data_IF_807525046203
#
_entry.id   IF_807525046203
#
_cell.length_a   1.000
_cell.length_b   1.000
_cell.length_c   1.000
_cell.angle_alpha   90.00
_cell.angle_beta   90.00
_cell.angle_gamma   90.00
#
_symmetry.space_group_name_H-M   'P 1'
#
loop_
_entity.id
_entity.type
_entity.pdbx_description
1 polymer ?
#
# COMPACT_ATOMS: atom_id res chain seq x y z
N UNK A 1 -24.56 4.29 34.42
CA UNK A 1 -22.95 4.21 34.33
C UNK A 1 -22.63 5.38 33.15
N UNK A 2 -21.73 6.76 33.63
CA UNK A 2 -21.72 7.74 32.83
C UNK A 2 -20.39 7.02 32.23
N UNK A 3 -20.06 7.29 30.81
CA UNK A 3 -19.04 6.61 30.19
C UNK A 3 -18.30 7.67 29.91
N UNK A 4 -16.61 7.27 30.54
CA UNK A 4 -15.96 8.65 30.80
C UNK A 4 -14.63 8.30 29.42
N UNK A 5 -14.80 7.36 29.38
CA UNK A 5 -13.20 7.20 27.89
C UNK A 5 -14.07 5.76 26.82
N UNK A 6 -13.21 5.95 26.14
CA UNK A 6 -13.74 4.87 24.95
C UNK A 6 -12.14 4.09 24.81
N UNK A 7 -11.92 2.46 24.46
CA UNK A 7 -10.82 2.21 24.01
C UNK A 7 -10.98 1.46 22.44
N UNK A 8 -10.28 0.92 21.92
CA UNK A 8 -9.79 0.57 20.66
C UNK A 8 -8.83 -0.61 20.71
N UNK A 9 -9.00 -1.97 20.02
CA UNK A 9 -8.11 -2.97 20.19
C UNK A 9 -7.69 -2.72 18.96
N UNK A 10 -6.47 -3.29 18.14
CA UNK A 10 -6.03 -4.31 17.53
C UNK A 10 -5.12 -4.93 17.66
N UNK A 11 -5.48 -6.26 16.96
CA UNK A 11 -4.68 -7.67 17.45
C UNK A 11 -3.87 -7.91 16.18
N UNK A 12 -2.73 -7.80 16.05
CA UNK A 12 -1.49 -8.20 15.74
C UNK A 12 -1.45 -9.68 15.44
N UNK A 13 -1.37 -9.88 13.82
CA UNK A 13 -1.48 -11.55 13.54
C UNK A 13 -0.42 -11.59 12.92
N UNK A 14 0.56 -12.44 12.81
CA UNK A 14 0.92 -13.06 11.74
C UNK A 14 0.11 -13.57 10.35
N UNK A 15 0.51 -12.63 9.06
CA UNK A 15 -0.74 -13.39 7.93
C UNK A 15 -0.17 -12.39 7.06
N UNK A 16 -0.88 -12.65 6.21
CA UNK A 16 -0.40 -11.83 4.06
C UNK A 16 -1.34 -11.32 4.23
N UNK A 17 -0.85 -10.59 3.04
CA UNK A 17 -1.60 -9.53 2.73
C UNK A 17 -2.74 -9.37 2.67
N UNK A 18 -3.87 -10.74 2.38
CA UNK A 18 -5.09 -11.47 2.37
C UNK A 18 -5.59 -11.86 3.97
N UNK A 19 -4.75 -11.53 4.89
CA UNK A 19 -5.23 -12.15 6.52
C UNK A 19 -5.26 -13.45 5.99
N UNK A 20 -4.49 -14.16 5.73
CA UNK A 20 -4.55 -15.55 5.38
C UNK A 20 -3.65 -16.01 6.78
N UNK A 21 -3.26 -16.83 7.15
CA UNK A 21 -2.18 -17.20 8.40
C UNK A 21 -1.18 -17.28 7.66
N UNK A 22 -0.14 -16.75 8.11
CA UNK A 22 1.62 -17.05 7.65
C UNK A 22 2.09 -17.53 8.52
N UNK A 23 3.09 -18.62 8.48
CA UNK A 23 4.05 -19.59 9.13
C UNK A 23 5.11 -19.11 8.93
N UNK A 24 5.79 -19.01 10.55
CA UNK A 24 7.61 -18.50 9.99
C UNK A 24 7.83 -17.03 10.53
N UNK A 25 8.46 -16.96 10.16
CA UNK A 25 9.29 -15.41 10.06
C UNK A 25 10.11 -15.53 11.31
N UNK A 26 10.81 -14.13 11.30
CA UNK A 26 11.60 -13.62 12.75
C UNK A 26 11.53 -12.20 13.45
N UNK A 27 11.32 -11.91 14.17
CA UNK A 27 11.31 -10.58 14.69
C UNK A 27 12.46 -10.02 15.01
N UNK A 28 13.10 -9.30 14.33
CA UNK A 28 14.58 -8.87 14.51
C UNK A 28 14.29 -7.02 15.19
N UNK A 29 13.40 -6.64 15.08
CA UNK A 29 13.05 -5.22 15.33
C UNK A 29 11.69 -5.23 15.84
N UNK A 30 11.45 -4.58 16.96
CA UNK A 30 10.17 -3.95 17.11
C UNK A 30 10.13 -2.77 17.87
N UNK A 31 9.28 -2.02 18.13
CA UNK A 31 9.80 -0.17 18.79
C UNK A 31 9.33 -0.55 19.83
N UNK A 32 9.88 0.38 20.71
CA UNK A 32 8.74 0.23 22.04
C UNK A 32 7.67 1.24 22.12
N UNK A 33 6.72 0.77 23.14
CA UNK A 33 5.20 1.06 23.08
C UNK A 33 5.55 2.84 23.12
N UNK A 34 4.50 3.28 22.45
CA UNK A 34 4.67 4.99 22.53
C UNK A 34 3.48 5.19 23.30
N UNK A 35 3.68 6.75 24.00
CA UNK A 35 2.78 7.26 25.22
C UNK A 35 1.43 7.06 24.58
N UNK A 36 0.50 6.57 25.80
CA UNK A 36 -0.96 6.40 25.43
C UNK A 36 -1.03 4.81 25.19
N UNK A 37 -0.21 3.84 24.62
CA UNK A 37 0.17 2.86 24.34
C UNK A 37 -0.12 1.49 25.09
N UNK A 38 -1.16 0.61 25.30
CA UNK A 38 -1.38 -0.36 26.19
C UNK A 38 -0.62 -1.63 24.97
N UNK A 39 0.47 -2.69 25.21
CA UNK A 39 0.64 -3.60 24.50
C UNK A 39 0.79 -4.78 24.95
N UNK A 40 0.40 -5.94 24.76
CA UNK A 40 0.18 -7.32 25.16
C UNK A 40 1.55 -8.46 24.43
N UNK A 41 2.09 -8.26 24.18
CA UNK A 41 3.22 -8.70 23.68
C UNK A 41 3.29 -10.39 23.73
N UNK A 42 3.04 -11.02 24.82
CA UNK A 42 3.43 -12.60 25.21
C UNK A 42 4.52 -12.30 25.23
N UNK A 43 5.03 -11.59 25.14
CA UNK A 43 6.96 -11.92 26.50
C UNK A 43 8.04 -11.82 25.02
N UNK A 44 7.83 -10.89 23.93
CA UNK A 44 9.01 -10.94 22.79
C UNK A 44 9.54 -9.96 23.33
N UNK A 45 10.87 -10.76 23.90
CA UNK A 45 12.22 -10.24 24.27
C UNK A 45 13.48 -10.71 23.25
N UNK A 46 14.27 -9.46 22.31
CA UNK A 46 15.12 -9.70 21.91
C UNK A 46 17.26 -9.61 22.85
N UNK A 47 16.75 -9.67 23.80
CA UNK A 47 18.12 -9.63 24.87
C UNK A 47 17.47 -10.63 25.68
N UNK A 48 18.80 -11.85 25.96
CA UNK A 48 18.30 -12.63 26.94
C UNK A 48 18.53 -11.77 28.54
N UNK A 49 17.92 -11.93 29.46
CA UNK A 49 18.02 -11.28 30.80
C UNK A 49 18.85 -11.25 31.37
N UNK A 50 19.59 -12.88 31.52
CA UNK A 50 20.58 -13.23 32.19
C UNK A 50 22.16 -13.38 31.56
N UNK A 51 22.00 -13.12 30.11
CA UNK A 51 23.53 -13.20 29.42
C UNK A 51 23.43 -11.46 28.62
N UNK A 52 22.22 -11.08 28.26
CA UNK A 52 22.51 -9.45 27.41
C UNK A 52 22.63 -10.24 26.42
N UNK A 53 22.84 -11.24 25.77
CA UNK A 53 23.12 -11.64 24.26
C UNK A 53 21.80 -11.39 23.73
N UNK A 54 21.57 -10.81 22.41
CA UNK A 54 20.85 -10.82 21.18
C UNK A 54 19.73 -12.32 21.22
N UNK A 55 18.96 -12.37 20.96
CA UNK A 55 17.76 -13.53 21.21
C UNK A 55 16.92 -13.29 19.46
N UNK A 56 17.03 -13.68 18.78
CA UNK A 56 16.07 -13.69 17.82
C UNK A 56 15.08 -14.86 18.20
N UNK A 57 13.95 -13.76 18.05
CA UNK A 57 12.72 -14.53 18.37
C UNK A 57 12.29 -14.69 17.40
N UNK A 58 11.38 -16.43 17.12
CA UNK A 58 11.56 -16.89 15.41
C UNK A 58 9.50 -17.23 16.10
N UNK A 59 8.48 -16.97 15.01
CA UNK A 59 7.16 -16.98 15.09
C UNK A 59 6.99 -18.40 15.03
N UNK A 60 6.13 -19.21 16.00
CA UNK A 60 5.73 -20.53 15.99
C UNK A 60 5.06 -20.95 14.80
N UNK A 61 4.98 -21.22 13.42
CA UNK A 61 4.41 -21.52 12.49
C UNK A 61 2.69 -22.78 12.97
N UNK A 62 2.88 -23.18 14.74
CA UNK A 62 1.91 -24.55 14.41
C UNK A 62 0.92 -23.71 15.35
N UNK A 63 1.43 -22.67 16.59
CA UNK A 63 0.08 -22.43 17.14
C UNK A 63 -0.80 -21.35 17.03
N UNK A 64 -0.86 -19.96 17.57
CA UNK A 64 -1.88 -19.11 16.97
C UNK A 64 -0.93 -17.94 16.75
N UNK A 65 -1.58 -17.37 15.41
CA UNK A 65 -1.29 -16.04 14.65
C UNK A 65 -0.70 -14.61 15.45
N UNK A 66 -1.36 -14.82 16.76
CA UNK A 66 -1.51 -13.44 17.36
C UNK A 66 0.47 -13.23 18.29
N UNK A 67 0.71 -12.30 17.50
CA UNK A 67 1.80 -11.14 18.35
C UNK A 67 1.45 -10.22 18.81
N UNK A 68 0.60 -9.81 19.52
CA UNK A 68 0.47 -8.57 20.11
C UNK A 68 -0.97 -8.06 20.28
N UNK A 69 -1.40 -7.26 20.96
CA UNK A 69 -3.07 -6.55 21.35
C UNK A 69 -2.33 -5.28 21.75
N UNK A 70 -2.72 -4.16 20.60
CA UNK A 70 -2.50 -3.19 21.05
C UNK A 70 -3.98 -1.98 21.03
N UNK A 71 -3.81 -1.92 22.19
CA UNK A 71 -4.74 -1.06 22.91
C UNK A 71 -4.79 0.46 23.06
N UNK A 72 -5.42 1.25 22.90
CA UNK A 72 -5.78 2.58 22.45
C UNK A 72 -6.94 3.00 23.35
N UNK A 73 -6.30 4.27 24.43
CA UNK A 73 -7.95 4.82 24.84
C UNK A 73 -8.01 6.77 24.74
N UNK A 74 -9.23 7.00 24.53
CA UNK A 74 -9.76 7.97 24.32
C UNK A 74 -10.58 8.77 25.07
N UNK A 75 -10.88 9.90 25.08
CA UNK A 75 -11.84 10.39 25.75
C UNK A 75 -13.05 9.88 25.32
N UNK A 76 -13.18 10.03 23.76
CA UNK A 76 -14.30 9.36 23.08
C UNK A 76 -13.68 8.63 21.86
N UNK A 77 -14.78 8.26 21.43
CA UNK A 77 -14.82 6.84 20.44
C UNK A 77 -13.36 7.05 19.11
N UNK A 78 -13.57 8.49 18.63
CA UNK A 78 -12.97 9.03 17.54
C UNK A 78 -11.15 9.31 18.21
N UNK A 79 -11.34 9.97 19.11
CA UNK A 79 -9.93 9.98 19.88
C UNK A 79 -9.31 8.95 20.37
N UNK A 80 -9.92 7.71 20.73
CA UNK A 80 -9.41 5.93 20.76
C UNK A 80 -8.89 5.87 19.73
N UNK A 81 -9.46 6.01 18.56
CA UNK A 81 -9.11 5.66 16.71
C UNK A 81 -7.90 6.50 16.71
N UNK A 82 -7.93 7.91 17.16
CA UNK A 82 -6.94 8.80 16.68
C UNK A 82 -5.35 8.39 17.02
N UNK A 83 -5.39 8.34 18.40
CA UNK A 83 -4.47 7.15 19.09
C UNK A 83 -3.98 5.76 18.51
N UNK A 84 -5.20 5.33 18.22
CA UNK A 84 -4.55 3.88 17.69
C UNK A 84 -4.02 3.87 16.27
N UNK A 85 -4.66 4.96 15.56
CA UNK A 85 -3.69 5.47 14.47
C UNK A 85 -2.60 5.42 14.18
N UNK A 86 -2.24 6.67 15.11
CA UNK A 86 -0.26 7.12 15.94
C UNK A 86 0.13 6.09 16.20
N UNK A 87 -0.15 5.03 17.36
CA UNK A 87 0.59 3.72 17.33
C UNK A 87 0.74 2.96 15.78
N UNK A 88 -0.34 2.55 15.50
CA UNK A 88 0.06 1.70 14.22
C UNK A 88 1.08 2.26 13.32
N UNK A 89 1.07 3.72 13.01
CA UNK A 89 1.95 4.68 12.03
C UNK A 89 3.24 4.36 12.63
N UNK A 90 3.41 4.89 13.90
CA UNK A 90 5.06 4.62 14.64
C UNK A 90 5.31 2.74 14.95
N UNK A 91 4.75 2.20 14.91
CA UNK A 91 4.90 0.80 15.38
C UNK A 91 6.21 0.11 13.90
N UNK A 92 7.17 -0.22 14.27
CA UNK A 92 8.14 -0.64 14.13
C UNK A 92 8.18 -2.14 13.97
N UNK A 93 7.74 -3.19 13.54
CA UNK A 93 7.91 -4.46 13.60
C UNK A 93 8.30 -5.16 12.15
N UNK A 94 9.45 -5.87 12.38
CA UNK A 94 10.66 -5.96 10.85
C UNK A 94 11.48 -7.47 11.69
N UNK A 95 11.42 -8.06 10.16
CA UNK A 95 12.50 -9.43 10.27
C UNK A 95 12.38 -10.11 8.87
N UNK A 96 13.13 -10.99 9.03
CA UNK A 96 13.17 -11.65 7.71
C UNK A 96 11.69 -12.86 7.86
N UNK A 97 11.14 -12.79 6.30
CA UNK A 97 10.48 -13.34 6.44
C UNK A 97 8.70 -13.20 7.20
N UNK A 98 9.05 -12.05 7.90
CA UNK A 98 8.01 -11.86 8.41
C UNK A 98 6.75 -10.88 7.94
N UNK A 99 5.53 -11.17 8.29
CA UNK A 99 4.23 -10.76 7.32
C UNK A 99 3.23 -10.51 8.38
N UNK A 100 2.80 -9.49 8.67
CA UNK A 100 1.41 -8.88 9.41
C UNK A 100 0.58 -8.41 9.15
N UNK A 101 -0.60 -8.39 9.85
CA UNK A 101 -1.77 -7.14 9.67
C UNK A 101 -1.10 -5.98 9.80
N UNK A 102 -0.65 -5.71 10.50
CA UNK A 102 -0.20 -4.04 11.04
C UNK A 102 -0.61 -2.89 9.92
N UNK A 103 -0.36 -3.07 8.51
CA UNK A 103 -0.81 -1.91 7.31
C UNK A 103 -1.88 -1.96 7.07
N UNK A 104 -3.30 -3.23 7.75
CA UNK A 104 -4.63 -3.93 7.14
C UNK A 104 -5.23 -3.25 8.01
N UNK A 105 -4.74 -2.87 9.57
CA UNK A 105 -4.89 -2.13 10.83
C UNK A 105 -5.17 -0.90 10.43
N UNK A 106 -3.52 -0.12 9.88
CA UNK A 106 -3.65 1.50 10.11
C UNK A 106 -4.35 1.83 8.44
N UNK A 107 -4.79 1.02 7.86
CA UNK A 107 -5.74 1.21 6.29
C UNK A 107 -6.87 1.03 6.97
N UNK A 108 -7.18 -0.05 7.61
CA UNK A 108 -8.93 0.07 8.71
C UNK A 108 -9.26 1.43 9.13
N UNK A 109 -8.37 1.50 10.06
CA UNK A 109 -8.24 2.87 10.93
C UNK A 109 -8.81 3.99 10.59
N UNK A 110 -7.65 4.01 9.37
CA UNK A 110 -7.71 5.64 8.47
C UNK A 110 -9.28 5.69 8.01
N UNK A 111 -9.86 4.24 7.34
CA UNK A 111 -11.12 4.44 6.16
C UNK A 111 -12.28 4.34 7.51
N UNK A 112 -12.16 4.10 8.64
CA UNK A 112 -13.26 4.86 9.65
C UNK A 112 -12.89 6.01 10.58
N UNK A 113 -11.88 6.82 10.75
CA UNK A 113 -11.96 7.86 11.10
C UNK A 113 -12.12 8.93 9.92
N UNK A 114 -12.18 8.32 8.44
CA UNK A 114 -12.29 9.13 7.29
C UNK A 114 -14.08 9.15 7.16
N UNK A 115 -14.70 7.65 7.66
CA UNK A 115 -15.82 7.61 6.75
C UNK A 115 -16.66 7.33 7.86
N UNK A 116 -16.33 7.04 8.99
CA UNK A 116 -17.42 7.74 10.48
C UNK A 116 -16.75 6.34 11.65
N UNK A 117 -16.34 6.65 12.79
CA UNK A 117 -16.20 5.64 13.62
C UNK A 117 -16.90 4.82 14.77
N UNK A 118 -18.05 5.43 14.24
CA UNK A 118 -19.32 5.21 14.78
C UNK A 118 -20.29 4.25 13.96
N UNK A 119 -19.69 3.55 12.63
CA UNK A 119 -20.10 2.91 12.06
C UNK A 119 -20.26 1.05 12.74
N UNK A 120 -20.68 0.53 11.99
CA UNK A 120 -21.94 -0.77 12.62
C UNK A 120 -21.10 -1.74 11.35
N UNK A 121 -19.64 -2.09 11.26
CA UNK A 121 -19.30 -3.29 10.51
C UNK A 121 -20.15 -4.93 10.38
N UNK A 122 -20.36 -5.32 9.70
CA UNK A 122 -20.80 -6.59 10.16
C UNK A 122 -19.36 -7.75 9.96
N UNK A 123 -19.75 -8.93 10.18
CA UNK A 123 -18.32 -10.02 10.04
C UNK A 123 -18.11 -10.33 8.24
N UNK A 124 -19.57 -9.56 7.60
CA UNK A 124 -19.15 -9.65 6.02
C UNK A 124 -18.22 -8.43 5.89
N UNK A 125 -17.95 -7.77 6.52
CA UNK A 125 -16.56 -6.24 5.68
C UNK A 125 -16.17 -6.55 5.44
N UNK A 126 -15.34 -7.41 5.85
CA UNK A 126 -13.65 -7.67 5.59
C UNK A 126 -13.11 -8.50 4.60
N UNK A 127 -14.28 -9.05 4.15
CA UNK A 127 -13.61 -9.52 2.87
C UNK A 127 -13.82 -8.80 1.70
N UNK A 128 -15.30 -8.16 1.48
CA UNK A 128 -15.82 -7.32 0.55
C UNK A 128 -14.04 -5.84 0.57
N UNK A 129 -13.92 -5.66 1.67
CA UNK A 129 -12.74 -4.70 1.60
C UNK A 129 -11.49 -5.53 0.96
N UNK A 130 -11.11 -6.22 1.47
CA UNK A 130 -9.55 -6.92 1.19
C UNK A 130 -9.90 -7.20 -0.95
N UNK A 131 -11.43 -7.48 -1.12
CA UNK A 131 -11.68 -7.83 -2.69
C UNK A 131 -10.91 -6.36 -3.26
N UNK A 132 -11.48 -5.26 -2.62
CA UNK A 132 -11.42 -3.86 -3.11
C UNK A 132 -9.99 -3.09 -3.48
N UNK A 133 -9.21 -3.71 -2.45
CA UNK A 133 -7.72 -3.78 -2.13
C UNK A 133 -7.11 -4.56 -3.39
N UNK A 134 -7.87 -5.13 -3.57
CA UNK A 134 -6.58 -6.56 -4.82
C UNK A 134 -7.25 -5.51 -5.89
N UNK A 135 -8.23 -5.42 -6.18
CA UNK A 135 -8.68 -3.85 -7.53
C UNK A 135 -8.26 -2.93 -7.31
N UNK A 136 -7.57 -2.18 -6.25
CA UNK A 136 -6.52 -1.16 -6.22
C UNK A 136 -5.21 -1.54 -6.45
N UNK A 137 -5.16 -2.56 -6.30
CA UNK A 137 -3.52 -3.26 -6.51
C UNK A 137 -3.18 -3.32 -7.91
N UNK A 138 -4.39 -4.27 -8.60
CA UNK A 138 -4.54 -4.48 -9.75
C UNK A 138 -4.27 -3.29 -10.65
N UNK A 139 -5.05 -2.31 -10.62
CA UNK A 139 -4.34 -1.12 -11.25
C UNK A 139 -3.72 -0.42 -10.96
N UNK A 140 -3.11 -0.43 -9.72
CA UNK A 140 -1.54 0.39 -9.28
C UNK A 140 -0.70 -0.26 -9.86
N UNK A 141 -0.72 -1.71 -10.12
CA UNK A 141 0.24 -2.56 -10.81
C UNK A 141 0.98 -2.08 -12.55
N UNK A 142 -0.29 -2.03 -12.81
CA UNK A 142 -0.48 -1.19 -14.79
C UNK A 142 -0.06 -0.01 -14.65
N UNK A 143 0.69 0.70 -13.47
CA UNK A 143 1.10 2.03 -13.16
C UNK A 143 2.59 1.96 -13.56
N UNK A 144 3.47 2.60 -14.00
CA UNK A 144 5.24 2.74 -14.28
C UNK A 144 5.63 4.22 -13.85
N UNK A 145 5.51 4.26 -12.06
CA UNK A 145 5.76 5.45 -11.73
C UNK A 145 6.87 6.65 -12.44
N UNK A 146 7.95 5.58 -12.63
CA UNK A 146 9.44 6.56 -13.05
C UNK A 146 9.32 6.78 -14.21
N UNK A 147 8.34 5.99 -15.19
CA UNK A 147 8.22 5.99 -16.64
C UNK A 147 7.42 7.17 -16.70
N UNK A 148 6.26 7.58 -15.81
CA UNK A 148 5.26 8.75 -16.22
C UNK A 148 5.90 10.05 -14.94
N UNK A 149 7.15 9.87 -14.36
CA UNK A 149 7.83 11.36 -13.68
C UNK A 149 8.50 11.05 -14.93
N UNK A 150 9.45 10.48 -15.34
CA UNK A 150 10.47 10.40 -16.63
C UNK A 150 9.41 11.50 -18.26
N UNK A 151 8.48 10.93 -18.31
CA UNK A 151 7.56 11.70 -19.12
C UNK A 151 7.22 12.76 -19.28
N UNK A 152 6.79 13.40 -17.27
CA UNK A 152 6.68 14.57 -17.19
C UNK A 152 8.17 15.77 -16.99
N UNK A 153 9.17 15.25 -16.63
CA UNK A 153 9.67 16.07 -16.61
C UNK A 153 10.15 16.73 -18.44
N UNK A 154 10.14 15.57 -18.95
CA UNK A 154 9.97 15.89 -20.63
C UNK A 154 9.71 16.99 -21.38
N UNK A 155 8.03 17.05 -20.88
CA UNK A 155 7.03 18.16 -21.42
C UNK A 155 7.39 19.41 -20.48
N UNK A 156 8.23 19.36 -19.46
CA UNK A 156 8.45 20.31 -18.81
C UNK A 156 9.67 20.96 -19.02
N UNK A 157 10.73 20.59 -19.69
CA UNK A 157 11.62 20.86 -20.41
C UNK A 157 11.63 21.19 -21.73
N UNK A 158 10.81 20.86 -22.11
CA UNK A 158 10.26 20.91 -23.87
C UNK A 158 9.52 22.71 -23.59
N UNK A 159 9.20 22.86 -22.14
CA UNK A 159 7.91 24.16 -22.11
C UNK A 159 9.13 24.56 -21.77
N UNK A 160 10.34 24.62 -20.85
CA UNK A 160 11.53 26.03 -20.51
C UNK A 160 12.14 26.40 -22.07
N UNK A 161 11.83 25.51 -23.36
CA UNK A 161 12.48 25.98 -24.35
C UNK A 161 12.80 27.32 -25.16
N UNK A 162 13.97 27.67 -24.87
CA UNK A 162 13.96 29.26 -25.05
C UNK A 162 14.60 30.02 -24.57
N UNK A 163 15.51 29.67 -23.07
CA UNK A 163 15.86 30.21 -22.18
C UNK A 163 16.99 28.94 -21.69
N UNK A 164 18.20 28.98 -21.47
CA UNK A 164 19.05 28.24 -20.89
C UNK A 164 19.19 28.15 -19.80
N UNK A 165 19.20 28.99 -19.13
CA UNK A 165 18.81 29.14 -17.67
C UNK A 165 17.65 28.48 -17.29
N UNK A 166 16.49 28.51 -18.00
CA UNK A 166 15.69 27.75 -17.43
C UNK A 166 15.63 26.29 -17.67
N UNK A 167 16.23 25.99 -18.67
CA UNK A 167 15.89 24.63 -18.95
C UNK A 167 17.10 24.21 -17.79
N UNK A 168 18.56 24.55 -17.56
CA UNK A 168 19.16 23.51 -16.87
C UNK A 168 18.48 24.22 -15.31
N UNK A 169 17.78 25.06 -14.94
CA UNK A 169 17.36 24.70 -13.44
C UNK A 169 15.86 23.88 -13.17
N UNK A 170 15.19 23.90 -14.57
CA UNK A 170 14.01 22.66 -14.72
C UNK A 170 14.79 21.29 -14.40
N UNK A 171 15.81 21.02 -15.42
CA UNK A 171 16.86 19.65 -15.07
C UNK A 171 17.07 19.87 -13.51
N UNK A 172 17.70 20.55 -12.62
CA UNK A 172 18.02 20.64 -11.40
C UNK A 172 17.26 20.13 -10.81
N UNK A 173 15.32 20.82 -10.87
CA UNK A 173 14.72 20.57 -9.81
C UNK A 173 13.91 19.17 -10.25
N UNK A 174 14.00 18.56 -11.56
CA UNK A 174 13.79 17.34 -11.75
C UNK A 174 14.38 16.33 -11.18
N UNK A 175 15.99 16.25 -10.73
CA UNK A 175 16.92 15.20 -10.64
C UNK A 175 16.50 15.69 -8.84
N UNK A 176 15.87 16.45 -8.29
CA UNK A 176 15.62 16.43 -6.97
C UNK A 176 14.68 15.80 -6.47
N UNK A 177 13.66 16.38 -7.29
CA UNK A 177 11.90 15.93 -7.21
C UNK A 177 11.56 14.09 -7.58
N UNK A 178 12.69 13.77 -8.41
CA UNK A 178 12.95 11.90 -8.43
C UNK A 178 12.38 11.36 -7.33
N UNK A 179 13.49 12.05 -6.17
CA UNK A 179 12.79 10.31 -5.38
C UNK A 179 12.34 11.57 -4.31
N UNK A 180 11.62 12.42 -4.19
CA UNK A 180 10.99 12.87 -3.62
C UNK A 180 9.71 12.59 -3.29
N UNK A 181 9.07 12.69 -4.93
CA UNK A 181 8.10 12.32 -5.80
C UNK A 181 7.89 10.63 -5.21
N UNK A 182 8.81 9.74 -6.01
CA UNK A 182 8.73 8.73 -6.50
C UNK A 182 8.87 7.50 -5.75
N UNK A 183 9.63 7.90 -4.21
CA UNK A 183 9.61 7.24 -3.09
C UNK A 183 8.49 6.53 -2.62
N UNK A 184 7.35 7.81 -1.96
CA UNK A 184 6.10 7.77 -1.55
C UNK A 184 5.21 6.78 -2.26
N UNK A 185 5.60 7.75 -3.66
CA UNK A 185 4.52 7.72 -4.79
C UNK A 185 4.57 5.93 -5.00
N UNK A 186 5.81 5.16 -5.44
CA UNK A 186 5.84 3.38 -5.55
C UNK A 186 5.90 3.22 -3.91
N UNK A 187 5.83 3.57 -3.06
CA UNK A 187 5.21 2.87 -1.59
C UNK A 187 3.82 2.05 -1.46
N UNK A 188 3.02 3.24 -2.15
CA UNK A 188 1.77 3.79 -2.40
C UNK A 188 1.35 2.31 -2.88
N UNK A 189 1.57 2.93 -4.54
CA UNK A 189 1.02 1.80 -5.70
C UNK A 189 1.49 0.18 -5.42
N UNK A 190 2.62 0.19 -4.20
CA UNK A 190 2.86 -1.12 -4.05
C UNK A 190 2.50 -1.58 -2.94
N UNK A 191 2.01 -1.22 -1.98
CA UNK A 191 1.04 -1.75 -0.56
C UNK A 191 -0.25 -1.23 -0.46
N UNK A 192 -1.60 -1.95 -1.11
CA UNK A 192 -2.91 -1.27 -0.97
C UNK A 192 -3.52 -1.02 0.15
N UNK A 193 -2.99 -1.69 1.44
CA UNK A 193 -3.25 -1.17 3.13
C UNK A 193 -2.89 0.25 2.95
N UNK A 194 -1.83 0.80 2.48
CA UNK A 194 -1.84 2.29 2.89
C UNK A 194 -1.51 2.79 1.69
N UNK A 195 -2.21 2.54 0.54
CA UNK A 195 -3.26 3.35 -0.68
C UNK A 195 -4.01 3.61 0.41
N UNK A 196 -5.14 2.46 0.61
CA UNK A 196 -6.31 2.80 1.00
C UNK A 196 -6.43 3.86 2.36
N UNK A 197 -5.29 3.95 3.27
CA UNK A 197 -5.29 4.52 4.07
C UNK A 197 -4.67 5.81 3.86
N UNK A 198 -3.94 5.77 2.56
CA UNK A 198 -3.94 7.42 1.90
C UNK A 198 -4.85 7.93 1.36
N UNK A 199 -5.49 7.36 0.76
CA UNK A 199 -6.83 8.04 -0.22
C UNK A 199 -8.03 8.23 1.13
N UNK A 200 -8.34 7.66 2.46
CA UNK A 200 -9.41 7.92 3.14
C UNK A 200 -8.61 9.30 4.32
N UNK A 201 -7.51 9.36 4.26
CA UNK A 201 -6.61 10.59 5.17
C UNK A 201 -7.16 11.87 3.96
N UNK A 202 -6.58 11.14 2.75
CA UNK A 202 -6.79 12.67 1.79
C UNK A 202 -8.18 12.79 1.04
N UNK A 203 -9.12 11.70 1.55
CA UNK A 203 -10.41 12.32 0.65
C UNK A 203 -11.33 13.48 0.19
N UNK A 204 -10.78 14.40 1.27
CA UNK A 204 -11.11 16.03 1.16
C UNK A 204 -10.32 16.89 0.71
N UNK A 205 -9.53 16.30 0.32
CA UNK A 205 -8.46 17.03 -0.56
C UNK A 205 -8.30 17.12 -2.06
N UNK A 206 -9.49 16.15 -2.12
CA UNK A 206 -9.52 16.28 -3.72
C UNK A 206 -11.17 15.86 -4.18
N UNK A 207 -11.23 16.01 -5.29
CA UNK A 207 -12.15 15.47 -6.06
C UNK A 207 -12.24 14.94 -7.31
N UNK A 208 -12.57 13.69 -7.72
CA UNK A 208 -12.83 12.44 -8.99
C UNK A 208 -14.19 12.65 -9.72
N UNK A 209 -14.05 13.20 -10.32
CA UNK A 209 -15.29 13.20 -11.45
C UNK A 209 -14.86 12.99 -12.67
N UNK A 210 -15.64 11.54 -13.81
CA UNK A 210 -15.11 10.76 -14.78
C UNK A 210 -13.76 10.64 -15.09
N UNK A 211 -13.23 10.66 -14.17
CA UNK A 211 -11.58 9.93 -14.04
C UNK A 211 -10.50 11.16 -14.35
N UNK A 212 -11.17 12.59 -13.72
CA UNK A 212 -10.62 13.58 -13.18
C UNK A 212 -10.11 13.69 -12.14
N UNK A 213 -9.27 14.50 -11.74
CA UNK A 213 -8.90 15.07 -10.59
C UNK A 213 -8.85 16.33 -10.27
N UNK A 214 -9.63 17.30 -9.33
CA UNK A 214 -9.65 18.20 -9.17
C UNK A 214 -9.15 18.20 -7.55
N UNK A 215 -7.41 18.94 -7.72
CA UNK A 215 -7.47 19.49 -6.11
C UNK A 215 -8.53 20.64 -5.83
N UNK A 216 -8.20 20.17 -4.21
CA UNK A 216 -9.27 21.40 -3.42
C UNK A 216 -8.06 21.60 -2.43
N UNK A 217 -7.52 20.36 -1.86
CA UNK A 217 -5.87 21.49 -1.46
C UNK A 217 -4.27 21.08 -1.99
N UNK A 218 -3.73 21.95 -1.35
CA UNK A 218 -2.55 21.91 -2.29
C UNK A 218 -1.62 20.69 -2.12
N UNK A 219 -1.50 20.21 -3.72
CA UNK A 219 -0.89 18.82 -3.71
C UNK A 219 0.47 18.80 -3.19
N UNK A 220 1.40 20.22 -3.10
CA UNK A 220 2.76 20.35 -2.32
C UNK A 220 2.66 19.86 -1.27
N UNK A 221 1.49 20.07 -0.20
CA UNK A 221 1.10 19.97 1.23
C UNK A 221 0.72 18.74 1.55
N UNK A 222 0.06 17.92 0.42
CA UNK A 222 -0.79 16.66 0.58
C UNK A 222 1.05 15.89 0.93
N UNK A 223 1.75 16.16 -0.10
CA UNK A 223 3.23 15.40 -0.31
C UNK A 223 3.87 15.26 1.12
N UNK A 224 3.30 16.35 1.84
CA UNK A 224 4.39 16.29 3.33
C UNK A 224 3.43 15.71 4.02
N UNK A 225 1.95 16.03 3.93
CA UNK A 225 1.52 14.84 4.91
C UNK A 225 1.85 13.44 4.58
N UNK A 226 1.83 13.02 3.11
CA UNK A 226 2.18 11.43 2.59
C UNK A 226 3.41 11.44 3.58
N UNK A 227 4.18 12.10 3.47
CA UNK A 227 5.34 11.51 4.27
C UNK A 227 5.28 11.40 5.63
N UNK A 228 4.55 12.05 6.55
CA UNK A 228 4.09 11.79 7.52
C UNK A 228 3.45 10.67 7.68
N UNK A 229 2.11 10.60 6.81
CA UNK A 229 1.38 9.42 7.33
C UNK A 229 2.00 7.99 6.90
N UNK A 230 2.92 7.84 6.29
CA UNK A 230 3.79 6.65 5.66
C UNK A 230 5.22 6.48 6.67
N UNK A 231 5.16 7.21 7.54
CA UNK A 231 6.39 7.32 9.06
C UNK A 231 7.43 7.60 7.95
N UNK A 232 7.55 8.60 7.14
CA UNK A 232 9.10 8.70 5.92
C UNK A 232 9.79 9.88 6.81
N UNK A 233 9.24 11.25 7.47
CA UNK A 233 9.65 11.99 8.27
C UNK A 233 10.52 12.09 9.62
N UNK A 234 9.95 11.00 10.12
CA UNK A 234 10.95 10.59 11.36
C UNK A 234 12.37 9.78 10.86
N UNK A 235 13.56 10.44 11.73
CA UNK A 235 14.49 9.43 10.82
C UNK A 235 14.99 8.19 11.94
N UNK A 236 14.42 8.45 13.05
CA UNK A 236 15.40 7.52 14.30
C UNK A 236 15.50 5.68 13.74
N UNK A 237 14.26 5.45 13.58
CA UNK A 237 14.15 4.00 13.30
C UNK A 237 13.89 3.20 11.94
N UNK A 238 13.81 4.01 11.15
CA UNK A 238 13.50 3.58 9.67
C UNK A 238 15.11 3.55 9.23
N UNK A 239 14.63 2.66 8.45
CA UNK A 239 16.11 2.15 7.93
C UNK A 239 16.52 3.41 6.82
N UNK A 240 17.73 4.03 6.62
CA UNK A 240 18.28 4.75 5.60
C UNK A 240 17.79 4.54 4.68
N UNK A 241 17.18 3.58 3.93
CA UNK A 241 16.44 4.00 2.28
C UNK A 241 15.25 3.97 2.43
N UNK A 242 14.77 4.47 3.71
CA UNK A 242 13.03 4.98 3.83
C UNK A 242 13.42 6.95 4.77
N UNK A 243 14.33 6.93 5.60
CA UNK A 243 14.76 8.56 6.07
C UNK A 243 14.82 9.41 4.34
N UNK A 244 13.80 10.69 4.69
CA UNK A 244 13.95 11.89 4.35
C UNK A 244 15.63 11.93 4.36
N UNK A 245 16.30 12.46 3.01
CA UNK A 245 17.24 13.19 2.99
C UNK A 245 17.59 14.72 3.47
N UNK A 246 18.24 14.88 3.94
CA UNK A 246 18.54 16.59 4.12
C UNK A 246 17.49 17.61 3.07
N UNK A 247 18.49 17.15 1.89
CA UNK A 247 17.66 18.28 0.97
C UNK A 247 16.18 18.28 0.56
N UNK A 248 15.60 16.75 0.49
CA UNK A 248 14.62 16.43 0.52
C UNK A 248 13.78 17.20 1.90
N UNK A 249 14.14 17.38 2.78
CA UNK A 249 13.64 18.04 4.04
C UNK A 249 13.49 19.52 3.92
N UNK A 250 14.76 19.66 3.26
CA UNK A 250 14.80 21.31 3.03
C UNK A 250 14.24 21.56 2.18
N UNK A 251 14.08 21.14 0.54
CA UNK A 251 12.56 21.23 -0.34
C UNK A 251 11.63 21.16 0.29
N UNK A 252 11.10 20.76 1.42
CA UNK A 252 9.46 20.57 1.83
C UNK A 252 9.59 21.77 3.15
N UNK A 253 10.48 21.84 3.84
CA UNK A 253 10.48 23.24 4.94
C UNK A 253 10.27 24.32 4.16
N UNK A 254 11.33 24.55 2.86
CA UNK A 254 11.31 25.79 1.79
C UNK A 254 9.69 26.26 1.38
N UNK A 255 8.97 24.83 0.86
CA UNK A 255 8.14 24.69 0.17
C UNK A 255 7.00 25.07 0.84
N UNK A 256 6.77 24.59 2.42
CA UNK A 256 6.03 25.26 3.25
C UNK A 256 5.95 26.51 3.65
N UNK A 257 7.39 27.15 3.74
CA UNK A 257 7.46 28.61 4.28
C UNK A 257 7.00 29.76 3.05
N UNK A 258 7.06 29.16 1.80
CA UNK A 258 6.41 29.91 0.81
C UNK A 258 5.37 29.74 0.79
N UNK A 259 4.59 29.02 0.70
CA UNK A 259 2.98 28.90 0.93
C UNK A 259 2.43 29.06 1.58
N UNK A 260 2.98 29.13 3.29
CA UNK A 260 2.45 30.32 4.89
C UNK A 260 2.74 31.51 3.74
N UNK A 261 3.80 31.91 3.48
CA UNK A 261 3.87 33.24 3.24
C UNK A 261 2.94 33.48 2.30
N UNK A 262 2.53 33.22 1.08
CA UNK A 262 1.81 33.38 0.11
C UNK A 262 -0.04 33.57 0.63
N UNK A 263 -0.07 32.91 1.39
CA UNK A 263 -1.18 33.32 2.30
C UNK A 263 -1.41 34.18 3.03
N UNK A 264 -0.37 34.40 3.91
CA UNK A 264 -0.09 35.54 4.86
C UNK A 264 -0.21 36.94 3.92
N UNK A 265 -0.07 37.12 2.81
CA UNK A 265 -0.15 37.90 1.64
C UNK A 265 -1.22 38.18 1.07
N UNK A 266 -2.09 37.31 0.84
CA UNK A 266 -3.07 37.00 -0.67
C UNK A 266 -4.73 36.94 0.62
N UNK A 267 -4.13 36.14 1.95
CA UNK A 267 -5.44 35.89 2.90
C UNK A 267 -5.75 34.54 2.57
N UNK A 268 -6.45 33.72 3.10
CA UNK A 268 -6.83 32.28 3.13
C UNK A 268 -7.63 32.40 1.62
N UNK A 269 -7.39 32.19 0.78
CA UNK A 269 -7.93 31.18 -0.41
C UNK A 269 -8.61 30.20 -0.76
N UNK A 270 -9.45 29.60 -0.74
CA UNK A 270 -9.11 28.01 -1.11
C UNK A 270 -8.48 27.45 -2.44
N UNK A 271 -7.79 26.58 -2.59
CA UNK A 271 -6.52 26.04 -3.25
C UNK A 271 -7.21 26.29 -4.99
N UNK A 272 -7.84 25.53 -5.47
CA UNK A 272 -8.39 26.03 -6.62
C UNK A 272 -8.12 27.22 -7.32
N UNK A 273 -7.86 28.42 -6.88
CA UNK A 273 -8.55 29.94 -6.49
C UNK A 273 -7.21 30.35 -6.63
N UNK A 274 -6.54 29.90 -5.42
CA UNK A 274 -5.33 30.38 -5.09
C UNK A 274 -4.35 29.57 -6.63
N UNK A 275 -4.55 28.31 -6.64
CA UNK A 275 -3.14 28.02 -7.80
C UNK A 275 -3.69 28.60 -8.62
N UNK A 276 -4.91 29.60 -9.51
CA UNK A 276 -5.12 29.78 -10.67
C UNK A 276 -4.56 31.36 -10.62
N UNK A 277 -4.94 31.92 -9.29
CA UNK A 277 -4.10 33.22 -8.85
C UNK A 277 -2.53 33.09 -9.20
N UNK A 278 -1.73 32.25 -8.46
CA UNK A 278 -0.43 31.73 -9.12
C UNK A 278 -0.12 31.73 -10.36
N UNK A 279 -0.91 31.17 -11.24
CA UNK A 279 -0.89 30.90 -12.67
C UNK A 279 -0.48 31.88 -13.50
N UNK A 280 -1.31 33.04 -12.88
CA UNK A 280 -1.79 34.11 -13.73
C UNK A 280 -0.23 35.28 -13.83
N UNK A 281 -0.42 35.94 -15.13
CA UNK A 281 1.05 36.82 -15.61
C UNK A 281 0.71 37.80 -14.88
N UNK A 282 -0.48 38.43 -14.42
CA UNK A 282 -0.78 39.42 -13.47
C UNK A 282 -0.62 39.56 -11.94
N UNK A 283 0.15 40.11 -11.82
CA UNK A 283 0.32 40.73 -10.30
C UNK A 283 -0.91 40.57 -9.64
N UNK A 284 -1.49 40.65 -8.11
CA UNK A 284 -2.16 40.55 -7.34
C UNK A 284 -1.86 41.92 -6.71
N UNK A 285 -2.85 42.46 -6.35
CA UNK A 285 -2.26 43.93 -5.17
C UNK A 285 -1.39 43.40 -4.47
N UNK A 286 -0.26 44.23 -3.75
CA UNK A 286 1.01 44.24 -3.10
C UNK A 286 1.83 43.34 -3.65
N UNK A 287 1.86 43.22 -4.64
CA UNK A 287 3.37 42.59 -5.75
C UNK A 287 3.49 43.73 -6.46
N UNK A 288 4.91 43.91 -6.95
CA UNK A 288 5.47 43.92 -8.11
C UNK A 288 5.43 43.25 -9.45
N UNK A 289 5.64 43.51 -10.58
CA UNK A 289 6.08 42.58 -11.36
C UNK A 289 7.27 41.60 -11.47
N UNK A 290 8.05 42.13 -10.79
CA UNK A 290 9.30 41.44 -10.62
C UNK A 290 9.05 40.13 -9.44
N UNK A 291 9.06 40.62 -8.70
CA UNK A 291 8.65 39.64 -7.13
C UNK A 291 7.90 38.81 -7.97
N UNK A 292 6.10 39.37 -8.70
CA UNK A 292 5.37 38.44 -9.29
C UNK A 292 5.67 37.20 -9.95
N UNK A 293 6.59 37.50 -10.89
CA UNK A 293 7.80 36.41 -11.59
C UNK A 293 8.14 35.34 -10.89
N UNK A 294 8.86 35.78 -10.02
CA UNK A 294 9.53 35.33 -8.74
C UNK A 294 8.74 33.93 -8.02
N UNK A 295 7.70 34.54 -7.58
CA UNK A 295 6.82 34.07 -6.85
C UNK A 295 5.89 33.03 -7.53
N UNK A 296 5.87 33.07 -9.44
CA UNK A 296 5.66 32.39 -10.16
C UNK A 296 6.13 31.51 -10.38
N UNK A 297 7.46 31.59 -10.70
CA UNK A 297 9.09 30.92 -10.86
C UNK A 297 8.65 29.64 -9.73
N UNK A 298 8.68 30.14 -8.33
CA UNK A 298 8.90 29.16 -7.27
C UNK A 298 7.72 28.86 -6.98
N UNK A 299 6.63 28.84 -7.67
CA UNK A 299 5.01 28.11 -7.31
C UNK A 299 5.60 26.66 -8.75
N UNK A 300 5.69 27.82 -9.68
CA UNK A 300 5.64 25.98 -10.53
C UNK A 300 6.64 24.88 -9.96
N UNK A 301 8.34 25.13 -9.59
CA UNK A 301 8.80 24.51 -9.60
C UNK A 301 8.43 23.65 -8.31
N UNK A 302 7.58 24.09 -6.90
CA UNK A 302 7.63 23.34 -6.15
C UNK A 302 6.10 22.33 -6.41
N UNK A 303 5.64 23.20 -7.60
CA UNK A 303 3.99 21.94 -7.85
C UNK A 303 4.79 20.59 -8.92
N UNK A 304 5.96 21.19 -9.57
CA UNK A 304 6.24 20.20 -10.47
C UNK A 304 6.19 18.64 -10.19
N UNK A 305 5.99 17.94 -10.62
CA UNK A 305 5.44 16.44 -10.34
C UNK A 305 4.48 15.93 -9.68
N UNK A 306 4.12 17.33 -8.95
CA UNK A 306 2.95 16.69 -7.84
C UNK A 306 1.68 15.91 -8.49
N UNK A 307 1.43 16.38 -9.56
CA UNK A 307 -0.02 15.50 -10.15
C UNK A 307 0.62 14.17 -10.86
N UNK A 308 1.20 13.75 -10.16
CA UNK A 308 1.78 12.00 -10.21
C UNK A 308 0.63 11.11 -9.20
N UNK A 309 0.28 12.60 -8.01
CA UNK A 309 -0.50 12.47 -6.88
C UNK A 309 -1.57 12.12 -7.36
N UNK A 310 -1.88 12.70 -8.22
CA UNK A 310 -3.54 12.40 -9.28
C UNK A 310 -3.41 11.14 -9.36
N UNK A 311 -2.88 10.72 -9.83
CA UNK A 311 -2.66 8.84 -9.99
C UNK A 311 -3.70 8.28 -9.18
N UNK A 312 -3.20 8.22 -7.82
CA UNK A 312 -4.13 7.44 -7.24
C UNK A 312 -5.19 8.28 -6.94
N UNK A 313 -6.11 9.00 -6.54
CA UNK A 313 -7.37 9.05 -6.73
C UNK A 313 -8.25 8.50 -8.17
N UNK A 314 -7.11 8.90 -9.34
CA UNK A 314 -7.64 8.42 -10.34
C UNK A 314 -8.05 6.49 -10.23
N UNK A 315 -6.90 5.83 -10.03
CA UNK A 315 -7.04 4.33 -9.76
C UNK A 315 -8.10 4.31 -8.17
N UNK A 316 -8.64 4.67 -7.52
CA UNK A 316 -9.88 4.90 -6.61
C UNK A 316 -10.91 5.38 -7.15
N UNK A 317 -11.13 6.12 -7.77
CA UNK A 317 -12.30 6.57 -8.80
C UNK A 317 -12.49 5.27 -9.53
N UNK A 318 -11.72 4.87 -10.68
CA UNK A 318 -11.96 3.59 -11.45
C UNK A 318 -12.66 2.11 -10.80
N UNK A 319 -11.78 2.43 -9.39
CA UNK A 319 -12.58 0.50 -8.84
C UNK A 319 -13.46 0.88 -7.85
N UNK A 320 -14.25 2.21 -7.75
CA UNK A 320 -14.84 3.14 -7.08
C UNK A 320 -14.95 2.38 -5.28
N UNK A 321 -13.42 2.90 -4.61
CA UNK A 321 -13.01 2.90 -3.82
C UNK A 321 -14.46 3.96 -2.88
N UNK A 322 -14.70 5.28 -3.19
CA UNK A 322 -15.48 5.81 -2.56
C UNK A 322 -16.78 5.57 -2.63
N UNK A 323 -16.79 4.41 -2.99
CA UNK A 323 -18.91 3.62 -3.08
C UNK A 323 -18.99 2.89 -1.91
N UNK A 324 -17.78 2.76 -1.12
CA UNK A 324 -17.78 2.30 -0.05
C UNK A 324 -18.00 3.32 1.25
N UNK A 325 -18.85 3.33 2.12
CA UNK A 325 -19.36 4.47 2.95
C UNK A 325 -20.33 3.90 3.62
N UNK A 326 -20.29 5.22 4.99
CA UNK A 326 -21.27 4.85 6.43
C UNK A 326 -22.61 5.42 5.99
N UNK A 327 -24.00 4.87 6.09
CA UNK A 327 -24.75 5.49 5.81
C UNK A 327 -24.96 5.66 6.84
N UNK A 328 -26.33 7.18 6.73
CA UNK A 328 -27.27 7.70 8.10
C UNK A 328 -27.49 7.06 9.54
N UNK A 329 -27.61 5.34 9.39
CA UNK A 329 -28.30 4.48 10.38
C UNK A 329 -26.81 3.91 10.54
N UNK A 330 -25.72 4.43 9.98
CA UNK A 330 -24.36 3.89 10.66
C UNK A 330 -24.03 2.25 9.88
N UNK A 331 -24.61 1.92 9.31
CA UNK A 331 -24.58 0.36 8.07
C UNK A 331 -23.28 0.77 7.43
N UNK A 332 -22.81 0.03 6.54
CA UNK A 332 -21.72 0.01 5.57
C UNK A 332 -22.17 -0.43 4.44
N UNK A 333 -22.74 1.03 3.40
CA UNK A 333 -22.76 0.49 2.05
C UNK A 333 -21.73 -0.34 1.38
N UNK A 334 -22.02 -2.01 1.01
CA UNK A 334 -20.92 -1.95 0.36
C UNK A 334 -21.32 -2.56 -1.47
N UNK A 335 -20.75 -2.19 -2.38
CA UNK A 335 -20.95 -2.49 -3.83
C UNK A 335 -21.62 -3.95 -4.17
N UNK A 336 -22.23 -4.31 -4.59
CA UNK A 336 -22.81 -6.04 -4.87
C UNK A 336 -21.91 -6.75 -4.97
N UNK A 337 -20.80 -6.00 -6.29
CA UNK A 337 -19.85 -7.06 -6.87
C UNK A 337 -18.90 -7.18 -6.14
N UNK A 338 -18.46 -6.84 -5.17
CA UNK A 338 -17.33 -7.13 -3.87
C UNK A 338 -17.83 -8.44 -3.44
N UNK A 339 -19.29 -8.68 -3.48
CA UNK A 339 -19.91 -10.56 -2.80
C UNK A 339 -19.64 -11.29 -3.67
N UNK A 340 -19.26 -10.94 -4.86
CA UNK A 340 -18.70 -12.25 -5.83
C UNK A 340 -17.73 -13.60 -5.15
N UNK A 341 -18.14 -14.66 -5.28
CA UNK A 341 -17.07 -15.12 -4.86
C UNK A 341 -16.07 -15.57 -5.59
N UNK A 342 -16.06 -15.66 -7.12
CA UNK A 342 -15.01 -16.14 -8.01
C UNK A 342 -13.76 -14.50 -8.16
N UNK A 343 -14.60 -13.13 -7.85
CA UNK A 343 -14.03 -12.44 -7.86
C UNK A 343 -13.21 -12.24 -6.94
N UNK A 344 -13.78 -12.01 -6.00
CA UNK A 344 -13.01 -12.33 -4.33
C UNK A 344 -11.80 -13.38 -4.64
N UNK A 345 -12.14 -14.73 -4.71
CA UNK A 345 -10.83 -15.34 -4.94
C UNK A 345 -9.46 -14.74 -6.06
N UNK A 346 -9.98 -14.11 -6.93
CA UNK A 346 -9.26 -13.29 -7.77
C UNK A 346 -8.43 -12.39 -7.78
N UNK A 347 -9.23 -11.49 -6.70
CA UNK A 347 -8.51 -10.43 -6.30
C UNK A 347 -7.64 -10.89 -4.83
N UNK A 348 -8.11 -12.19 -4.09
CA UNK A 348 -7.25 -13.12 -3.20
C UNK A 348 -5.48 -12.72 -3.80
N UNK A 349 -5.84 -13.23 -4.88
CA UNK A 349 -4.31 -13.67 -5.72
C UNK A 349 -3.97 -12.66 -6.42
N UNK A 350 -4.36 -11.64 -6.31
CA UNK A 350 -3.47 -10.53 -6.69
C UNK A 350 -2.97 -9.57 -5.36
N UNK A 351 -3.47 -9.87 -4.34
CA UNK A 351 -3.35 -9.38 -2.83
C UNK A 351 -1.71 -10.26 -2.59
N UNK A 352 -1.84 -11.74 -3.06
CA UNK A 352 -0.71 -12.68 -2.22
C UNK A 352 -0.76 -13.57 -3.70
N UNK A 353 0.16 -12.78 -4.48
CA UNK A 353 0.24 -14.02 -6.22
C UNK A 353 1.35 -15.66 -5.40
N UNK A 354 0.62 -16.22 -6.34
CA UNK A 354 0.80 -17.77 -5.60
C UNK A 354 2.76 -17.63 -6.05
N UNK A 355 3.61 -18.55 -5.37
CA UNK A 355 4.51 -18.68 -5.97
C UNK A 355 4.58 -19.02 -7.34
N UNK A 356 5.82 -18.64 -7.96
CA UNK A 356 5.77 -18.92 -9.79
C UNK A 356 6.27 -20.35 -9.58
N UNK A 357 5.31 -21.19 -10.16
CA UNK A 357 5.86 -22.43 -10.27
C UNK A 357 6.97 -22.42 -11.63
N UNK A 358 8.31 -23.29 -11.11
CA UNK A 358 8.91 -23.49 -12.55
C UNK A 358 7.89 -24.15 -13.67
N UNK A 359 7.95 -24.63 -14.53
CA UNK A 359 7.07 -25.19 -16.15
C UNK A 359 7.45 -26.78 -15.31
N UNK A 360 8.52 -27.43 -14.68
CA UNK A 360 8.44 -28.73 -14.18
C UNK A 360 8.42 -29.00 -12.81
N UNK A 361 8.01 -27.73 -11.60
CA UNK A 361 7.82 -28.15 -10.34
C UNK A 361 6.60 -27.63 -9.73
N UNK A 362 6.19 -28.05 -8.94
CA UNK A 362 4.61 -27.50 -8.13
C UNK A 362 5.43 -27.19 -6.69
N UNK A 363 4.97 -25.91 -6.22
CA UNK A 363 5.84 -25.72 -4.92
C UNK A 363 4.54 -25.40 -3.53
N UNK A 364 5.15 -25.35 -2.50
CA UNK A 364 4.13 -24.88 -1.41
C UNK A 364 3.91 -23.45 -1.89
N UNK A 365 2.05 -23.20 -1.39
CA UNK A 365 1.92 -22.31 -1.44
C UNK A 365 1.47 -21.52 -0.39
N UNK A 366 2.34 -21.85 0.57
CA UNK A 366 2.51 -21.11 2.04
C UNK A 366 3.40 -22.23 2.92
N UNK A 367 4.12 -21.77 3.45
CA UNK A 367 4.71 -22.57 4.86
C UNK A 367 4.12 -22.83 5.69
N UNK A 368 4.05 -24.39 6.25
CA UNK A 368 3.12 -24.80 7.34
C UNK A 368 3.21 -26.44 6.93
N UNK A 369 2.81 -27.40 7.82
CA UNK A 369 2.61 -28.29 7.52
C UNK A 369 2.52 -29.37 6.67
N UNK A 370 3.13 -30.25 5.58
CA UNK A 370 2.56 -30.71 4.32
C UNK A 370 2.22 -31.84 5.05
N UNK A 371 0.43 -32.48 4.12
CA UNK A 371 -0.26 -33.21 4.22
C UNK A 371 -0.41 -34.17 2.91
N UNK A 372 0.25 -35.43 2.66
CA UNK A 372 -0.14 -36.04 1.00
C UNK A 372 -1.43 -36.63 1.31
N UNK A 373 -2.73 -36.55 2.10
CA UNK A 373 -3.82 -37.63 2.19
C UNK A 373 -4.64 -36.42 2.83
N UNK A 374 -5.81 -36.41 2.89
CA UNK A 374 -7.06 -35.90 3.81
C UNK A 374 -7.19 -36.27 4.95
N UNK A 375 -6.72 -37.53 5.49
CA UNK A 375 -6.82 -38.12 6.98
C UNK A 375 -6.33 -39.41 7.09
N UNK A 376 -5.28 -39.38 7.84
CA UNK A 376 -4.48 -40.79 8.81
C UNK A 376 -5.25 -42.26 7.66
N UNK A 377 -4.55 -42.76 6.72
CA UNK A 377 -5.22 -44.09 6.50
C UNK A 377 -5.70 -43.57 5.12
N UNK A 378 -6.13 -42.98 5.16
CA UNK A 378 -6.67 -41.98 3.48
C UNK A 378 -6.08 -42.43 2.00
N UNK A 379 -5.84 -42.40 0.84
CA UNK A 379 -5.14 -42.69 -0.45
C UNK A 379 -4.20 -41.11 -0.48
N UNK A 380 -3.18 -41.09 -0.82
CA UNK A 380 -2.72 -39.74 -1.14
C UNK A 380 -3.49 -39.38 -2.27
N UNK A 381 -3.65 -37.86 -2.57
CA UNK A 381 -3.86 -37.05 -3.40
C UNK A 381 -3.67 -37.44 -4.66
N UNK A 382 -2.47 -37.72 -4.82
CA UNK A 382 -1.57 -37.95 -5.93
C UNK A 382 -0.62 -38.82 -5.70
N UNK A 383 0.13 -39.69 -6.70
CA UNK A 383 1.04 -40.70 -6.95
C UNK A 383 1.72 -40.10 -7.93
N UNK A 384 3.15 -40.86 -7.95
CA UNK A 384 4.26 -40.56 -8.76
C UNK A 384 4.00 -41.36 -10.61
N UNK A 385 3.92 -40.83 -11.36
CA UNK A 385 3.29 -41.33 -12.70
C UNK A 385 1.60 -41.10 -12.53
N UNK A 386 1.13 -40.39 -11.76
CA UNK A 386 -0.36 -40.05 -12.14
C UNK A 386 -0.33 -38.83 -12.35
N UNK A 387 -1.34 -38.76 -13.99
CA UNK A 387 -1.78 -37.64 -14.53
C UNK A 387 -2.69 -36.78 -13.36
N UNK A 388 -2.94 -35.53 -13.57
CA UNK A 388 -3.69 -34.88 -12.34
C UNK A 388 -4.22 -33.77 -13.67
N UNK A 389 -5.49 -33.26 -13.33
CA UNK A 389 -6.42 -32.17 -14.13
C UNK A 389 -5.82 -31.01 -13.14
N UNK A 390 -6.52 -29.78 -13.72
CA UNK A 390 -6.20 -28.25 -13.33
C UNK A 390 -7.87 -28.41 -12.16
N UNK A 391 -7.17 -28.36 -11.09
CA UNK A 391 -8.72 -28.23 -9.84
C UNK A 391 -8.21 -29.99 -9.25
N UNK A 392 -7.68 -30.51 -9.33
CA UNK A 392 -7.37 -31.82 -8.76
C UNK A 392 -6.68 -31.01 -7.41
N UNK A 393 -7.03 -31.79 -6.35
CA UNK A 393 -6.20 -31.50 -4.97
C UNK A 393 -4.90 -32.71 -4.83
N UNK A 394 -4.01 -31.56 -4.59
CA UNK A 394 -2.65 -32.26 -4.47
C UNK A 394 -2.32 -32.70 -2.92
N UNK A 395 -2.18 -31.70 -2.02
CA UNK A 395 -1.85 -32.04 -0.93
C UNK A 395 -3.12 -30.79 0.07
N UNK A 396 -2.55 -31.05 1.49
CA UNK A 396 -2.96 -30.51 2.73
C UNK A 396 -1.68 -29.15 2.94
N UNK A 397 -1.80 -28.20 2.95
CA UNK A 397 -0.70 -27.34 3.94
C UNK A 397 -1.73 -26.92 5.21
N UNK A 398 -1.44 -27.41 6.41
CA UNK A 398 -1.78 -27.16 8.29
C UNK A 398 -0.65 -25.61 8.16
N UNK A 399 -1.74 -25.12 8.41
CA UNK A 399 -1.28 -23.45 9.03
C UNK A 399 -1.87 -22.75 10.21
N UNK A 400 -1.38 -23.27 11.35
CA UNK A 400 -1.71 -22.51 12.74
C UNK A 400 -3.47 -23.30 12.62
N UNK A 401 -3.10 -24.26 12.70
CA UNK A 401 -4.40 -25.55 13.08
C UNK A 401 -5.71 -25.07 11.95
N UNK A 402 -4.90 -24.91 10.94
CA UNK A 402 -6.15 -24.64 9.65
C UNK A 402 -5.49 -25.67 8.52
N UNK A 403 -6.32 -26.48 8.01
CA UNK A 403 -6.11 -27.12 6.90
C UNK A 403 -6.33 -26.65 5.61
N UNK A 404 -5.72 -26.31 4.61
CA UNK A 404 -5.62 -25.66 3.45
C UNK A 404 -5.34 -26.58 2.45
N UNK A 405 -6.60 -27.05 2.03
CA UNK A 405 -6.64 -28.19 0.81
C UNK A 405 -6.00 -26.94 -0.48
N UNK A 406 -4.56 -27.94 -1.44
CA UNK A 406 -4.23 -27.27 -2.57
C UNK A 406 -4.88 -27.97 -3.34
N UNK A 407 -4.78 -27.49 -4.67
CA UNK A 407 -5.21 -27.79 -6.03
C UNK A 407 -4.55 -27.49 -6.80
N UNK A 408 -4.60 -28.47 -7.83
CA UNK A 408 -3.53 -27.99 -8.98
C UNK A 408 -4.02 -26.97 -9.92
N UNK A 409 -2.61 -26.22 -10.17
CA UNK A 409 -2.92 -24.68 -11.15
C UNK A 409 -3.30 -25.18 -12.31
N UNK A 410 -2.43 -26.29 -13.01
CA UNK A 410 -2.43 -26.44 -14.49
C UNK A 410 -3.05 -28.11 -14.30
N UNK A 411 -3.21 -28.70 -15.59
CA UNK A 411 -2.96 -30.58 -15.69
C UNK A 411 -1.77 -30.78 -16.15
N UNK A 412 -1.64 -32.00 -15.89
CA UNK A 412 -0.15 -32.54 -15.98
C UNK A 412 -0.06 -34.11 -15.20
N UNK A 413 1.42 -34.32 -15.23
CA UNK A 413 2.13 -35.71 -14.80
C UNK A 413 2.95 -35.36 -13.51
N UNK A 414 2.26 -36.23 -12.50
CA UNK A 414 3.28 -36.51 -11.22
C UNK A 414 4.67 -37.53 -11.84
N UNK A 415 5.81 -36.76 -12.33
CA UNK A 415 7.05 -37.13 -12.01
C UNK A 415 7.97 -37.71 -11.18
N UNK A 416 7.74 -36.81 -10.03
CA UNK A 416 8.58 -37.55 -8.90
C UNK A 416 7.83 -36.62 -7.40
N UNK A 417 7.36 -37.22 -6.20
CA UNK A 417 7.27 -36.64 -5.22
C UNK A 417 8.35 -36.22 -4.22
N UNK A 418 8.80 -34.88 -3.54
CA UNK A 418 10.00 -34.61 -3.06
C UNK A 418 9.72 -34.49 -1.49
N UNK A 419 8.29 -34.38 -1.25
CA UNK A 419 8.05 -33.83 0.19
C UNK A 419 7.32 -35.52 0.62
N UNK A 420 7.68 -36.45 0.96
CA UNK A 420 6.70 -37.77 0.96
C UNK A 420 6.00 -38.33 2.11
N UNK A 421 7.03 -37.56 3.82
CA UNK A 421 6.10 -37.74 5.05
C UNK A 421 5.52 -36.57 5.23
N UNK A 422 3.98 -37.29 5.45
CA UNK A 422 2.86 -36.15 6.15
C UNK A 422 3.58 -35.08 7.42
N UNK A 423 3.09 -34.06 8.04
CA UNK A 423 3.71 -33.30 9.21
C UNK A 423 5.14 -32.78 8.52
N UNK A 424 5.80 -33.13 7.59
CA UNK A 424 6.93 -32.28 7.36
C UNK A 424 6.87 -30.72 7.30
N UNK A 425 7.36 -30.11 7.68
CA UNK A 425 7.38 -28.83 7.80
C UNK A 425 8.04 -28.01 6.50
N UNK A 426 7.37 -26.80 5.66
CA UNK A 426 7.74 -26.45 4.41
C UNK A 426 7.39 -25.25 4.39
N UNK A 427 8.73 -24.64 3.38
CA UNK A 427 8.50 -23.27 3.34
C UNK A 427 7.80 -22.72 2.07
N UNK A 428 7.26 -21.18 2.04
CA UNK A 428 6.35 -20.77 0.83
C UNK A 428 7.77 -21.07 -0.44
N UNK A 429 7.09 -21.31 -1.24
CA UNK A 429 8.06 -21.78 -2.84
C UNK A 429 8.79 -22.90 -2.61
N UNK A 430 8.50 -23.72 -1.67
CA UNK A 430 9.57 -25.02 -1.61
C UNK A 430 9.08 -25.65 -2.75
N UNK A 431 9.71 -26.50 -3.54
CA UNK A 431 9.20 -27.85 -4.30
C UNK A 431 8.74 -28.85 -3.88
N UNK A 432 7.87 -29.38 -3.95
CA UNK A 432 7.05 -30.14 -3.54
C UNK A 432 6.83 -31.47 -4.37
N UNK A 433 6.18 -31.08 -6.07
CA UNK A 433 6.53 -32.12 -6.46
C UNK A 433 6.92 -31.67 -8.45
N UNK A 434 7.87 -32.21 -8.87
CA UNK A 434 8.56 -32.44 -10.42
C UNK A 434 7.15 -32.87 -10.79
N UNK A 435 7.12 -32.27 -12.30
CA UNK A 435 5.71 -32.40 -12.74
C UNK A 435 5.67 -32.18 -14.29
N UNK A 436 5.69 -32.92 -14.99
CA UNK A 436 5.56 -32.94 -16.56
C UNK A 436 3.80 -31.84 -16.73
N UNK A 437 3.75 -30.38 -17.24
CA UNK A 437 2.84 -30.32 -17.34
C UNK A 437 2.01 -30.59 -18.82
N UNK A 438 0.41 -30.96 -19.39
CA UNK A 438 0.21 -30.92 -20.70
C UNK A 438 0.74 -29.86 -21.84
N UNK A 439 0.71 -28.60 -20.76
CA UNK A 439 0.85 -27.43 -21.97
C UNK A 439 1.59 -26.67 -21.36
N UNK A 440 2.35 -25.71 -21.89
CA UNK A 440 3.51 -25.43 -21.45
C UNK A 440 3.33 -23.65 -20.96
N UNK A 441 3.37 -23.71 -19.92
CA UNK A 441 3.01 -22.07 -19.01
C UNK A 441 3.82 -21.23 -20.04
N UNK A 442 3.09 -20.12 -21.03
CA UNK A 442 3.60 -19.16 -21.60
C UNK A 442 3.48 -18.06 -20.42
N UNK A 443 4.73 -17.36 -19.81
CA UNK A 443 4.55 -16.17 -19.06
C UNK A 443 4.72 -14.74 -20.15
N UNK A 444 3.44 -13.89 -19.48
CA UNK A 444 3.40 -12.72 -20.57
C UNK A 444 5.09 -12.40 -20.86
N UNK A 445 5.56 -12.15 -21.78
CA UNK A 445 6.79 -11.39 -21.94
C UNK A 445 7.05 -10.77 -21.49
N UNK A 446 8.12 -10.25 -20.56
CA UNK A 446 8.40 -8.92 -19.48
C UNK A 446 8.33 -7.94 -20.60
N UNK A 447 8.91 -8.13 -21.97
CA UNK A 447 9.16 -6.93 -22.75
C UNK A 447 7.39 -6.49 -22.78
N UNK A 448 6.54 -7.06 -23.59
CA UNK A 448 5.23 -7.06 -24.00
C UNK A 448 4.72 -6.46 -22.95
N UNK A 449 4.97 -6.99 -21.47
CA UNK A 449 4.13 -6.65 -20.04
C UNK A 449 4.98 -5.02 -19.89
N UNK A 450 5.72 -4.39 -20.23
CA UNK A 450 6.58 -3.41 -19.65
C UNK A 450 5.67 -2.51 -20.97
N UNK A 451 5.74 -2.83 -21.80
CA UNK A 451 5.03 -2.01 -22.94
C UNK A 451 3.53 -1.60 -22.78
N UNK A 452 2.94 -2.52 -22.39
CA UNK A 452 1.36 -2.61 -21.51
C UNK A 452 1.37 -1.73 -21.22
N UNK A 453 2.24 -1.74 -19.36
CA UNK A 453 2.05 -0.91 -17.94
C UNK A 453 2.18 0.37 -18.65
N UNK A 454 3.62 0.50 -19.96
CA UNK A 454 3.87 2.36 -20.27
C UNK A 454 2.67 3.18 -21.13
N UNK A 455 1.90 1.94 -21.84
CA UNK A 455 0.97 2.78 -22.54
C UNK A 455 -0.31 2.78 -21.76
N UNK A 456 -0.45 1.92 -20.81
CA UNK A 456 -1.59 2.53 -19.82
C UNK A 456 -1.02 3.74 -18.92
N UNK A 457 -0.04 3.56 -18.61
CA UNK A 457 0.55 5.08 -17.66
C UNK A 457 0.59 6.15 -18.45
N UNK A 458 0.67 6.16 -19.78
CA UNK A 458 0.70 7.25 -20.96
C UNK A 458 -0.97 7.93 -20.70
N UNK A 459 -1.71 6.82 -21.15
CA UNK A 459 -3.34 7.51 -20.87
C UNK A 459 -3.84 7.79 -19.71
N UNK A 460 -3.25 7.17 -18.70
CA UNK A 460 -2.88 8.35 -17.30
C UNK A 460 -2.65 9.70 -17.06
N UNK A 461 -1.63 9.65 -17.64
CA UNK A 461 -0.74 11.17 -17.94
C UNK A 461 -1.64 12.10 -18.88
N UNK A 462 -2.31 11.39 -19.81
CA UNK A 462 -2.95 12.26 -20.49
C UNK A 462 -4.18 12.90 -19.48
N UNK A 463 -4.69 12.48 -18.93
CA UNK A 463 -5.97 12.58 -18.01
C UNK A 463 -5.55 13.30 -16.97
N UNK A 464 -4.20 13.19 -16.45
CA UNK A 464 -3.58 14.46 -15.48
C UNK A 464 -3.19 15.82 -16.18
N UNK A 465 -2.68 15.40 -17.17
CA UNK A 465 -1.57 16.75 -17.60
C UNK A 465 -2.48 17.52 -18.02
N UNK A 466 -3.89 17.22 -18.84
CA UNK A 466 -4.62 18.21 -19.80
C UNK A 466 -5.37 18.77 -18.81
N UNK A 467 -4.98 18.70 -17.22
CA UNK A 467 -5.69 19.72 -16.37
C UNK A 467 -5.12 20.70 -15.93
N UNK A 468 -3.40 20.61 -16.27
CA UNK A 468 -2.36 21.81 -15.79
C UNK A 468 -1.99 22.42 -17.26
N UNK A 469 -1.92 21.83 -18.15
CA UNK A 469 -0.89 22.59 -19.76
C UNK A 469 -2.13 23.21 -20.40
N UNK A 470 -3.52 23.08 -20.15
CA UNK A 470 -4.24 23.95 -20.85
C UNK A 470 -4.49 25.43 -19.86
N UNK A 471 -4.31 25.80 -18.58
CA UNK A 471 -4.08 26.88 -18.28
C UNK A 471 -2.48 27.72 -18.61
N UNK A 472 -1.77 27.01 -18.76
CA UNK A 472 -0.75 27.86 -19.22
C UNK A 472 -0.49 28.37 -20.42
N UNK A 473 -1.31 27.76 -21.58
CA UNK A 473 -1.41 28.29 -22.67
C UNK A 473 -2.26 29.52 -23.12
#
# INVERSE_FOLDING_TARGET
IQRSAAAVEARLNATDDSLSPHAGGEIMSWSDPIEGEVRDDQGICFKNPDTGLFVRYRLAGAYDSNIALLVTVGEDRRKSYEHLREVLRRTVLRGPELQTNLQFHYGLVNWFLANGVDAKPTTQFVVPYLTLLGELLREANEIDADYAFDKLCRRYLAAAKGSAAATKATEEICVLKKTLLGRPLGRLLRQPHLLSAWLSANKNAFEVERGRVTWLRNPFLVLIDTYYLLYMDAAADLPAAHRIWEQDQELLEEGTAFYAAIERRLGETPWPELDAILKSKQPPKGFDSKQWTQVREAHLGFQLGTELYGLLPMIAGKVGFFDLRVNADLTISIPKRLFDRDHQAKMKKVLVPPPVNKSDEIVAVSGGMYYAQEAPGMPHFVQEGQHFEAGDALYIVEVMKMFNKVYAPFSGTVDKILVQSNGTIVSKGQPLFKVTPDEQFTEEDPVEAKVRIRSNTEQYLELVANQHFNAVA
#
